data_IF_772441857809
#
_entry.id   IF_772441857809
#
_cell.length_a   1.000
_cell.length_b   1.000
_cell.length_c   1.000
_cell.angle_alpha   90.00
_cell.angle_beta   90.00
_cell.angle_gamma   90.00
#
_symmetry.space_group_name_H-M   'P 1'
#
loop_
_entity.id
_entity.type
_entity.pdbx_description
1 polymer ?
#
# COMPACT_ATOMS: atom_id res chain seq x y z
N UNK A 1 -27.28 2.72 0.09
CA UNK A 1 -26.93 3.45 0.73
C UNK A 1 -25.19 3.81 0.35
N UNK A 2 -24.71 4.99 0.38
CA UNK A 2 -23.52 5.72 -0.16
C UNK A 2 -22.51 5.60 0.62
N UNK A 3 -21.40 4.51 -0.12
CA UNK A 3 -20.48 3.64 0.50
C UNK A 3 -18.99 4.59 -0.47
N UNK A 4 -19.31 5.87 -0.76
CA UNK A 4 -18.27 7.37 -1.46
C UNK A 4 -17.31 7.57 -0.79
N UNK A 5 -17.92 7.93 0.39
CA UNK A 5 -17.43 9.07 1.48
C UNK A 5 -16.70 8.84 2.64
N UNK A 6 -16.38 7.61 2.41
CA UNK A 6 -15.11 7.20 3.77
C UNK A 6 -14.09 7.02 3.33
N UNK A 7 -13.66 6.96 2.29
CA UNK A 7 -11.98 6.76 1.72
C UNK A 7 -11.21 8.35 2.15
N UNK A 8 -11.56 9.19 2.10
CA UNK A 8 -11.59 10.66 2.03
C UNK A 8 -10.76 10.91 3.56
N UNK A 9 -11.00 10.43 4.07
CA UNK A 9 -10.92 10.12 5.82
C UNK A 9 -10.02 9.34 6.52
N UNK A 10 -10.15 8.11 5.73
CA UNK A 10 -9.46 6.95 6.16
C UNK A 10 -7.75 6.65 6.43
N UNK A 11 -7.46 6.67 7.21
CA UNK A 11 -5.49 6.38 7.06
C UNK A 11 -5.00 5.06 5.63
N UNK A 12 -4.10 5.28 5.25
CA UNK A 12 -3.93 4.11 4.65
C UNK A 12 -2.43 3.19 4.90
N UNK A 13 -2.57 2.55 5.50
CA UNK A 13 -1.70 1.63 6.04
C UNK A 13 -0.52 0.12 4.82
N UNK A 14 0.37 1.15 5.08
CA UNK A 14 1.19 1.11 3.27
C UNK A 14 2.09 -0.25 3.37
N UNK A 15 2.17 -1.36 3.19
CA UNK A 15 3.13 -2.66 2.81
C UNK A 15 4.47 -2.10 1.47
N UNK A 16 5.22 -2.93 2.00
CA UNK A 16 6.73 -2.69 1.48
C UNK A 16 6.64 -2.98 -0.22
N UNK A 17 5.37 -3.40 -0.55
CA UNK A 17 5.76 -3.89 -2.49
C UNK A 17 5.40 -3.00 -2.80
N UNK A 18 3.58 -2.58 -2.12
CA UNK A 18 2.99 -1.54 -2.39
C UNK A 18 3.65 0.06 -2.59
N UNK A 19 4.40 0.48 -1.12
CA UNK A 19 5.14 1.68 -1.45
C UNK A 19 6.41 1.66 -2.17
N UNK A 20 7.13 0.60 -2.52
CA UNK A 20 8.44 0.74 -3.20
C UNK A 20 7.93 0.56 -4.79
N UNK A 21 6.98 0.53 -4.98
CA UNK A 21 6.48 0.51 -6.64
C UNK A 21 6.55 1.90 -6.81
N UNK A 22 6.00 3.07 -6.09
CA UNK A 22 6.33 4.29 -6.22
C UNK A 22 7.80 4.72 -5.74
N UNK A 23 8.30 4.41 -5.00
CA UNK A 23 9.22 5.03 -5.04
C UNK A 23 10.40 4.64 -5.42
N UNK A 24 10.69 3.67 -6.03
CA UNK A 24 11.88 3.29 -7.50
C UNK A 24 11.28 3.79 -8.85
N UNK A 25 10.35 4.60 -9.08
CA UNK A 25 9.70 5.10 -10.29
C UNK A 25 9.95 6.49 -10.07
N UNK A 26 9.78 7.27 -8.97
CA UNK A 26 10.29 8.57 -8.28
C UNK A 26 8.44 9.02 -8.56
N UNK A 27 7.51 8.58 -7.75
CA UNK A 27 6.10 8.68 -8.46
C UNK A 27 5.56 8.99 -7.02
N UNK A 28 6.03 9.24 -5.92
CA UNK A 28 5.57 9.12 -4.46
C UNK A 28 4.76 10.43 -4.22
N UNK A 29 4.82 11.02 -5.23
CA UNK A 29 4.39 12.47 -4.97
C UNK A 29 2.85 12.41 -5.58
N UNK A 30 2.29 11.32 -6.16
CA UNK A 30 0.88 10.81 -6.20
C UNK A 30 0.42 10.46 -5.39
N UNK A 31 1.61 9.54 -3.94
CA UNK A 31 0.74 9.29 -2.96
C UNK A 31 0.45 10.16 -1.97
N UNK A 32 1.54 11.85 -1.93
CA UNK A 32 1.42 12.45 -1.32
C UNK A 32 0.13 13.75 -1.75
N UNK A 33 -0.03 13.33 -3.37
CA UNK A 33 -1.60 14.57 -3.38
C UNK A 33 -2.58 13.90 -3.16
N UNK A 34 -2.76 12.29 -3.22
CA UNK A 34 -4.05 11.73 -3.19
C UNK A 34 -4.05 11.61 -1.59
N UNK A 35 -3.38 11.81 -0.63
CA UNK A 35 -3.11 11.06 0.83
C UNK A 35 -2.86 11.61 1.71
N UNK A 36 -2.22 12.61 1.68
CA UNK A 36 -1.88 14.28 2.52
C UNK A 36 -1.68 13.63 3.71
N UNK A 37 -1.19 13.46 4.88
CA UNK A 37 -1.16 13.29 6.27
C UNK A 37 -1.98 12.44 6.51
N UNK A 38 -2.32 11.09 5.62
CA UNK A 38 -3.04 9.79 5.71
C UNK A 38 -2.04 8.65 5.53
N UNK A 39 -0.73 8.76 5.23
CA UNK A 39 -0.31 7.51 4.95
C UNK A 39 0.90 7.35 6.00
N UNK A 40 0.41 6.13 6.42
CA UNK A 40 1.37 5.40 7.36
C UNK A 40 2.22 3.97 7.07
N UNK A 41 3.29 4.28 7.19
CA UNK A 41 4.66 3.26 6.89
C UNK A 41 4.66 2.59 8.38
N UNK A 42 4.36 1.25 8.42
CA UNK A 42 4.83 0.70 9.30
C UNK A 42 6.26 0.79 9.96
N UNK A 43 6.96 1.17 10.98
CA UNK A 43 8.28 0.57 11.14
C UNK A 43 9.20 -0.33 10.46
N UNK A 44 8.82 -1.61 10.34
CA UNK A 44 9.29 -2.71 10.03
C UNK A 44 9.41 -2.79 8.36
N UNK A 45 7.76 -1.61 7.74
CA UNK A 45 8.15 -1.31 6.27
C UNK A 45 9.11 -0.45 6.34
N UNK A 46 9.91 0.28 6.81
CA UNK A 46 10.58 1.38 6.77
C UNK A 46 11.97 0.85 7.17
N UNK A 47 12.43 -0.26 7.73
CA UNK A 47 13.51 -1.09 8.09
C UNK A 47 13.41 -2.07 7.02
N UNK A 48 12.67 -2.35 5.97
CA UNK A 48 12.98 -3.08 5.32
C UNK A 48 13.35 -2.38 4.12
N UNK A 49 13.41 -1.11 3.59
CA UNK A 49 13.71 -0.17 2.60
C UNK A 49 14.99 0.07 3.42
N UNK A 50 15.51 0.58 4.44
CA UNK A 50 16.31 1.08 4.72
C UNK A 50 17.57 0.31 5.05
N UNK A 51 18.03 -0.14 4.00
CA UNK A 51 19.19 -1.36 3.53
C UNK A 51 20.08 -0.41 2.76
N UNK A 52 21.33 -0.52 2.56
CA UNK A 52 22.64 0.33 2.23
C UNK A 52 22.43 0.07 0.67
N UNK A 53 22.15 -0.78 0.29
CA UNK A 53 22.13 -0.88 -1.19
C UNK A 53 21.14 -0.08 -2.10
N UNK A 54 20.26 0.57 -1.43
CA UNK A 54 18.71 1.36 -2.01
C UNK A 54 18.67 2.75 -1.11
N UNK A 55 19.81 3.43 -1.01
CA UNK A 55 19.88 4.30 0.14
C UNK A 55 18.73 5.06 -0.78
N UNK A 56 18.61 5.65 -2.11
CA UNK A 56 17.53 6.48 -2.45
C UNK A 56 16.42 6.71 -1.84
N UNK A 57 15.78 5.18 -1.65
CA UNK A 57 14.27 4.89 -1.48
C UNK A 57 14.45 5.36 0.09
N UNK A 58 14.93 5.13 0.84
CA UNK A 58 15.19 5.64 2.48
C UNK A 58 14.59 7.18 2.56
N UNK A 59 15.52 7.86 1.51
CA UNK A 59 15.71 9.05 1.44
C UNK A 59 14.19 9.60 1.01
N UNK A 60 13.93 9.69 0.37
CA UNK A 60 12.18 9.34 -0.66
C UNK A 60 11.18 9.39 0.36
N UNK A 61 11.65 8.59 1.30
CA UNK A 61 10.49 8.33 2.82
C UNK A 61 10.72 9.33 3.55
N UNK A 62 11.44 9.73 3.62
CA UNK A 62 12.31 10.19 4.75
C UNK A 62 11.71 12.15 4.44
N UNK A 63 11.98 12.58 2.85
CA UNK A 63 11.28 13.56 2.15
C UNK A 63 9.77 13.85 2.74
N UNK A 64 9.25 12.35 2.47
CA UNK A 64 7.33 12.60 2.78
C UNK A 64 7.04 12.56 4.43
N UNK A 65 7.83 12.20 5.06
CA UNK A 65 7.93 12.69 6.43
C UNK A 65 8.51 13.38 6.77
N UNK A 66 9.14 14.18 6.41
CA UNK A 66 9.60 15.76 6.46
C UNK A 66 8.63 16.86 5.75
N UNK A 67 7.80 16.61 5.27
CA UNK A 67 6.65 16.93 4.76
C UNK A 67 5.46 17.28 5.41
N UNK A 68 5.84 15.92 6.33
CA UNK A 68 4.24 15.37 6.77
C UNK A 68 3.04 14.90 6.49
N UNK A 69 3.49 14.64 4.57
CA UNK A 69 2.63 13.69 4.00
C UNK A 69 2.33 12.65 4.17
N UNK A 70 3.14 11.77 5.44
CA UNK A 70 3.32 10.44 5.95
C UNK A 70 3.96 10.40 6.90
N UNK A 71 3.57 9.72 7.97
CA UNK A 71 3.92 9.72 9.26
C UNK A 71 4.83 7.84 9.28
N UNK A 72 5.85 7.57 10.07
CA UNK A 72 6.32 6.26 10.69
C UNK A 72 5.79 5.41 11.65
N UNK A 73 4.91 4.46 12.08
CA UNK A 73 4.03 4.24 13.49
C UNK A 73 4.94 2.99 13.60
N UNK A 74 5.77 2.15 15.01
CA UNK A 74 5.59 1.52 15.57
C UNK A 74 4.83 0.99 16.19
N UNK A 75 4.84 -0.42 16.34
CA UNK A 75 3.40 -0.93 16.80
C UNK A 75 4.08 -1.30 18.41
N UNK A 76 3.90 -0.41 19.55
CA UNK A 76 4.40 -1.23 20.89
C UNK A 76 3.78 -2.27 21.30
N UNK A 77 4.84 -3.17 22.31
CA UNK A 77 4.46 -3.97 22.77
C UNK A 77 3.88 -4.28 23.60
N UNK A 78 2.80 -5.33 24.08
CA UNK A 78 1.52 -5.49 25.26
C UNK A 78 0.64 -5.17 24.41
N UNK A 79 0.33 -4.37 23.15
CA UNK A 79 -1.00 -4.30 22.87
C UNK A 79 -1.61 -5.45 21.76
N UNK A 80 -2.59 -4.89 21.37
CA UNK A 80 -3.59 -6.02 20.73
C UNK A 80 -2.99 -5.97 18.69
N UNK A 81 -2.66 -5.15 18.55
CA UNK A 81 -1.88 -5.02 17.36
C UNK A 81 -0.36 -5.86 17.00
N UNK A 82 0.39 -5.57 18.30
CA UNK A 82 1.25 -6.33 18.68
C UNK A 82 1.24 -8.06 18.59
N UNK A 83 0.06 -8.19 19.43
CA UNK A 83 -0.59 -9.74 19.23
C UNK A 83 -0.73 -10.05 18.11
N UNK A 84 -1.49 -9.83 17.54
CA UNK A 84 -1.86 -9.90 15.80
C UNK A 84 -0.87 -9.86 14.88
N UNK A 85 0.04 -9.18 15.27
CA UNK A 85 1.77 -8.72 14.63
C UNK A 85 2.73 -9.93 14.68
N UNK A 86 2.58 -10.43 15.77
CA UNK A 86 3.23 -11.54 16.49
C UNK A 86 2.42 -12.96 15.55
N UNK A 87 1.60 -13.28 15.96
CA UNK A 87 0.75 -14.62 15.59
C UNK A 87 1.17 -14.83 13.79
N UNK A 88 1.06 -13.65 12.84
CA UNK A 88 1.01 -13.00 11.29
C UNK A 88 2.19 -13.87 11.42
N UNK A 89 3.50 -13.76 11.88
CA UNK A 89 4.37 -13.58 12.02
C UNK A 89 5.47 -15.04 12.05
N UNK A 90 4.99 -15.63 13.62
CA UNK A 90 5.23 -16.55 13.61
C UNK A 90 4.29 -17.91 13.39
N UNK A 91 3.21 -17.58 12.90
CA UNK A 91 2.18 -18.75 12.80
C UNK A 91 3.06 -20.26 12.32
N UNK A 92 3.00 -21.23 13.15
CA UNK A 92 3.85 -22.48 12.73
C UNK A 92 2.89 -23.56 12.20
N UNK A 93 1.21 -23.20 12.41
CA UNK A 93 -0.03 -23.92 11.61
C UNK A 93 -0.07 -23.79 10.40
N UNK A 94 -0.14 -23.26 9.64
CA UNK A 94 -0.27 -22.44 8.52
C UNK A 94 1.12 -22.58 7.80
N UNK A 95 1.84 -23.17 6.32
CA UNK A 95 3.14 -23.04 6.20
C UNK A 95 2.69 -21.95 5.03
N UNK A 96 2.50 -20.93 5.80
CA UNK A 96 2.59 -19.31 5.28
C UNK A 96 3.16 -18.30 6.59
N UNK A 97 4.12 -18.27 5.99
CA UNK A 97 4.59 -16.61 7.21
C UNK A 97 4.63 -15.71 6.52
N UNK A 98 3.78 -14.93 7.04
CA UNK A 98 3.50 -13.34 6.70
C UNK A 98 5.23 -12.56 6.78
N UNK A 99 5.44 -11.94 4.98
CA UNK A 99 6.40 -10.74 5.44
C UNK A 99 6.19 -9.98 6.73
N UNK A 100 7.26 -9.47 7.55
CA UNK A 100 7.39 -7.80 8.76
C UNK A 100 6.38 -7.05 8.09
N UNK A 101 6.24 -6.37 7.24
CA UNK A 101 6.14 -5.11 6.67
C UNK A 101 4.26 -5.35 6.51
N UNK A 102 4.19 -6.69 5.81
CA UNK A 102 2.79 -7.02 5.91
C UNK A 102 2.15 -7.37 6.67
N UNK A 103 3.09 -8.13 7.87
CA UNK A 103 1.88 -8.07 8.95
C UNK A 103 2.12 -7.08 9.69
N UNK A 104 2.45 -5.84 9.96
CA UNK A 104 2.69 -5.02 10.59
C UNK A 104 2.04 -3.73 10.16
N UNK A 105 1.72 -3.81 8.65
CA UNK A 105 0.66 -3.19 7.94
C UNK A 105 -0.94 -3.87 8.01
N UNK A 106 -1.31 -5.04 8.11
CA UNK A 106 -2.35 -5.67 8.04
C UNK A 106 -2.93 -5.34 9.69
N UNK A 107 -1.81 -5.21 10.72
CA UNK A 107 -2.32 -5.30 12.39
C UNK A 107 -2.80 -3.75 12.65
N UNK A 108 -1.97 -2.77 12.03
CA UNK A 108 -2.09 -1.77 12.39
C UNK A 108 -3.34 -1.19 11.68
N UNK A 109 -3.77 -1.41 10.24
CA UNK A 109 -5.08 -1.71 9.87
C UNK A 109 -5.99 -1.49 10.21
N UNK A 110 -6.08 -2.96 10.49
CA UNK A 110 -6.92 -3.50 11.61
C UNK A 110 -7.42 -3.05 12.83
N UNK A 111 -6.77 -2.24 13.54
CA UNK A 111 -6.68 -1.45 15.12
C UNK A 111 -6.90 -0.02 14.62
N UNK A 112 -6.82 0.20 13.38
CA UNK A 112 -7.12 2.15 13.23
C UNK A 112 -8.45 1.82 12.00
N UNK A 113 -8.93 0.81 11.55
CA UNK A 113 -9.94 0.40 11.01
C UNK A 113 -9.86 1.71 9.54
N UNK A 114 -8.72 1.00 9.04
CA UNK A 114 -7.63 2.17 7.96
C UNK A 114 -7.64 1.05 6.68
N UNK A 115 -7.53 1.94 5.62
CA UNK A 115 -7.19 0.92 4.22
C UNK A 115 -5.89 0.35 4.01
N UNK A 116 -5.61 -1.15 3.97
CA UNK A 116 -4.66 -1.77 3.77
C UNK A 116 -4.13 -1.36 2.55
N UNK A 117 -2.13 -0.75 1.84
CA UNK A 117 -1.73 -0.68 0.79
C UNK A 117 -1.17 -1.70 0.43
N UNK A 118 -1.81 -2.82 -0.50
CA UNK A 118 -0.62 -4.02 -0.63
C UNK A 118 -0.80 -4.59 -1.84
N UNK A 119 -0.03 -5.14 -2.68
CA UNK A 119 0.16 -5.73 -3.72
C UNK A 119 -0.02 -7.09 -3.78
N UNK A 120 0.05 -7.89 -2.34
CA UNK A 120 0.56 -9.07 -2.54
C UNK A 120 -1.03 -9.89 -1.78
N UNK A 121 -2.03 -9.93 -2.81
CA UNK A 121 -2.88 -10.38 -2.25
C UNK A 121 -3.30 -11.83 -2.36
N UNK A 122 -2.33 -12.72 -2.91
CA UNK A 122 -2.09 -14.18 -2.45
C UNK A 122 -1.86 -14.26 -0.42
N UNK A 123 -1.24 -13.56 0.44
CA UNK A 123 -0.80 -13.39 1.12
C UNK A 123 -2.33 -12.72 1.84
N UNK A 124 -2.29 -11.49 1.81
CA UNK A 124 -3.45 -10.60 2.62
C UNK A 124 -4.51 -10.97 2.18
N UNK A 125 -5.10 -11.63 1.25
CA UNK A 125 -6.83 -11.93 0.87
C UNK A 125 -7.31 -12.30 2.17
N UNK A 126 -7.10 -13.64 2.87
CA UNK A 126 -7.68 -14.07 3.71
C UNK A 126 -7.44 -13.19 5.01
N UNK A 127 -6.75 -12.58 5.24
CA UNK A 127 -6.98 -11.51 6.56
C UNK A 127 -7.72 -9.60 6.13
N UNK A 128 -7.68 -9.50 4.93
CA UNK A 128 -8.98 -8.55 4.22
C UNK A 128 -10.22 -9.59 5.11
N UNK A 129 -10.57 -10.20 4.33
CA UNK A 129 -11.83 -11.26 4.18
C UNK A 129 -11.88 -11.48 5.73
N UNK A 130 -11.19 -11.92 6.60
CA UNK A 130 -11.29 -12.13 8.18
C UNK A 130 -11.77 -10.96 8.67
N UNK A 131 -10.98 -9.71 8.95
CA UNK A 131 -11.21 -8.12 9.53
C UNK A 131 -11.70 -7.51 8.37
N UNK A 132 -12.44 -7.80 8.00
CA UNK A 132 -13.45 -6.96 6.64
C UNK A 132 -12.61 -5.09 6.39
N UNK A 133 -11.69 -5.65 6.28
CA UNK A 133 -10.75 -4.57 5.56
C UNK A 133 -10.44 -3.78 4.72
N UNK A 134 -10.93 -2.48 4.20
CA UNK A 134 -10.93 -1.86 2.70
C UNK A 134 -9.20 -2.06 2.51
N UNK A 135 -9.24 -2.71 1.46
CA UNK A 135 -8.13 -2.98 0.51
C UNK A 135 -7.53 -2.17 -0.46
N UNK A 136 -6.64 -2.14 -1.38
CA UNK A 136 -5.86 -1.05 -2.08
C UNK A 136 -4.53 -1.41 -2.75
N UNK A 137 -4.13 -1.70 -4.26
CA UNK A 137 -3.38 -1.73 -5.23
C UNK A 137 -2.44 -0.91 -5.20
N UNK A 138 -1.62 -0.34 -5.84
CA UNK A 138 -0.66 -0.09 -6.31
C UNK A 138 -1.70 0.54 -7.91
N UNK A 139 -2.19 -0.71 -8.14
CA UNK A 139 -2.95 0.07 -9.58
C UNK A 139 -4.40 0.65 -9.22
N UNK A 140 -4.49 0.72 -7.97
CA UNK A 140 -5.98 1.12 -7.60
C UNK A 140 -5.19 2.62 -7.21
N UNK A 141 -4.60 3.39 -6.74
CA UNK A 141 -3.68 4.78 -6.63
C UNK A 141 -3.82 5.32 -7.88
N UNK A 142 -3.18 4.37 -8.91
CA UNK A 142 -3.04 5.06 -10.06
C UNK A 142 -4.28 5.12 -10.80
N UNK A 143 -5.38 4.32 -10.59
CA UNK A 143 -6.30 4.73 -11.09
C UNK A 143 -7.28 5.91 -10.19
N UNK A 144 -7.12 6.18 -8.79
CA UNK A 144 -7.56 7.18 -8.28
C UNK A 144 -6.30 8.43 -8.81
N UNK A 145 -5.36 8.47 -9.12
CA UNK A 145 -4.40 9.52 -9.63
C UNK A 145 -5.10 10.04 -10.64
N UNK A 146 -5.61 9.34 -11.77
CA UNK A 146 -6.02 9.25 -13.03
C UNK A 146 -7.64 10.21 -12.86
N UNK A 147 -8.23 9.78 -12.19
CA UNK A 147 -10.02 9.84 -11.70
C UNK A 147 -9.83 11.11 -11.37
N UNK A 148 -8.42 11.76 -10.13
CA UNK A 148 -8.32 12.81 -9.97
C UNK A 148 -7.82 13.84 -11.11
N UNK A 149 -7.52 13.53 -12.41
CA UNK A 149 -6.91 14.29 -12.96
C UNK A 149 -5.12 14.65 -12.56
N UNK A 150 -4.56 14.27 -11.92
CA UNK A 150 -2.90 14.09 -11.55
C UNK A 150 -1.99 13.36 -12.67
N UNK A 151 -2.58 12.65 -13.60
CA UNK A 151 -2.00 12.17 -14.80
C UNK A 151 -3.00 11.66 -15.53
N UNK A 152 -2.67 11.91 -16.90
CA UNK A 152 -3.19 11.47 -18.06
C UNK A 152 -2.97 9.94 -18.19
N UNK A 153 -4.07 9.02 -19.03
CA UNK A 153 -3.87 7.69 -19.27
C UNK A 153 -2.47 7.34 -19.63
N UNK A 154 -1.85 8.21 -20.36
CA UNK A 154 -0.90 8.38 -21.31
C UNK A 154 0.61 8.19 -19.88
N UNK A 155 0.44 8.88 -19.11
CA UNK A 155 1.66 8.90 -18.31
C UNK A 155 1.13 7.77 -17.24
N UNK A 156 0.08 7.47 -16.44
CA UNK A 156 -0.31 6.38 -16.07
C UNK A 156 0.49 4.84 -16.86
N UNK A 157 0.79 4.72 -18.13
CA UNK A 157 1.10 3.74 -18.98
C UNK A 157 2.64 3.81 -18.93
N UNK A 158 3.03 5.03 -19.07
CA UNK A 158 4.59 5.36 -18.76
C UNK A 158 5.27 5.01 -17.25
N UNK A 159 4.36 5.42 -16.04
CA UNK A 159 4.83 5.07 -14.95
C UNK A 159 4.83 3.46 -14.49
N UNK A 160 3.45 2.62 -14.91
CA UNK A 160 3.20 0.96 -15.00
C UNK A 160 4.17 0.49 -15.82
N UNK A 161 4.70 1.11 -17.17
CA UNK A 161 6.07 0.35 -18.14
C UNK A 161 7.33 0.32 -16.77
N UNK A 162 7.54 1.79 -16.40
CA UNK A 162 8.77 1.80 -15.36
C UNK A 162 8.32 0.92 -13.90
N UNK A 163 7.53 0.55 -13.77
CA UNK A 163 7.37 -0.08 -12.13
C UNK A 163 7.84 -1.78 -12.74
N UNK A 164 7.35 -2.12 -13.70
CA UNK A 164 7.59 -3.66 -14.99
C UNK A 164 9.30 -3.83 -14.86
N UNK A 165 9.78 -2.53 -15.43
CA UNK A 165 10.98 -2.81 -15.72
C UNK A 165 11.75 -2.64 -14.57
N UNK A 166 11.11 -2.31 -12.95
CA UNK A 166 11.64 -1.99 -11.73
C UNK A 166 11.27 -3.66 -10.80
N UNK A 167 10.79 -4.34 -11.86
CA UNK A 167 10.10 -5.67 -11.57
C UNK A 167 9.17 -5.70 -10.95
N UNK A 168 8.30 -4.63 -10.08
CA UNK A 168 7.49 -4.80 -9.41
C UNK A 168 5.97 -5.51 -9.84
N UNK A 169 5.47 -6.33 -9.17
CA UNK A 169 4.26 -7.27 -9.75
C UNK A 169 3.24 -6.53 -9.23
N UNK A 170 2.73 -5.75 -10.16
CA UNK A 170 1.30 -4.72 -10.44
C UNK A 170 0.51 -5.44 -10.72
N UNK A 171 0.16 -6.69 -11.06
CA UNK A 171 -1.11 -7.50 -11.70
C UNK A 171 -2.07 -7.39 -12.90
N UNK A 172 -0.87 -6.16 -13.87
CA UNK A 172 -1.04 -6.25 -15.67
C UNK A 172 -0.05 -5.82 -16.37
N UNK A 173 -0.77 -5.98 -17.86
CA UNK A 173 0.68 -5.53 -18.98
C UNK A 173 0.98 -4.19 -19.00
N UNK A 174 -0.37 -3.49 -18.87
CA UNK A 174 -0.15 -1.86 -18.60
C UNK A 174 -1.76 -1.29 -17.65
N UNK A 175 -0.84 0.02 -17.79
CA UNK A 175 -1.87 0.77 -16.68
C UNK A 175 -3.67 0.55 -17.61
N UNK A 176 -3.34 1.09 -19.13
CA UNK A 176 -5.05 0.92 -19.55
C UNK A 176 -5.78 -0.63 -19.27
N UNK A 177 -4.73 -1.69 -19.25
CA UNK A 177 -5.63 -2.99 -18.94
C UNK A 177 -6.33 -3.32 -17.46
N UNK A 178 -5.60 -2.40 -16.24
CA UNK A 178 -5.78 -2.53 -15.33
C UNK A 178 -6.72 -1.35 -15.40
N UNK A 179 -6.79 -0.39 -15.48
CA UNK A 179 -8.24 0.63 -15.96
C UNK A 179 -9.71 -0.19 -16.46
N UNK A 180 -9.47 -0.94 -17.55
CA UNK A 180 -10.54 -1.41 -18.28
C UNK A 180 -10.80 -2.63 -17.50
N UNK A 181 -10.28 -3.29 -16.53
CA UNK A 181 -10.66 -4.09 -15.57
C UNK A 181 -11.40 -3.62 -14.06
N UNK A 182 -10.74 -2.73 -13.96
CA UNK A 182 -11.15 -2.01 -12.68
C UNK A 182 -12.77 -1.41 -12.94
N UNK A 183 -13.20 -0.51 -14.26
CA UNK A 183 -14.27 -0.18 -14.40
C UNK A 183 -15.42 -1.93 -14.67
N UNK A 184 -15.07 -3.02 -15.23
CA UNK A 184 -15.97 -4.03 -15.07
C UNK A 184 -16.61 -3.81 -13.73
N UNK A 185 -15.50 -4.48 -12.63
CA UNK A 185 -15.44 -4.82 -11.20
C UNK A 185 -16.31 -4.06 -10.89
N UNK A 186 -16.28 -2.56 -11.19
CA UNK A 186 -17.31 -1.65 -10.28
C UNK A 186 -19.02 -1.77 -10.83
N UNK A 187 -19.07 -2.04 -12.29
CA UNK A 187 -20.58 -2.94 -12.64
C UNK A 187 -20.91 -3.71 -12.33
N UNK A 188 -20.49 -4.93 -11.34
CA UNK A 188 -21.41 -6.16 -11.07
C UNK A 188 -21.34 -5.70 -9.25
N UNK A 189 -21.50 -4.53 -8.78
CA UNK A 189 -21.89 -4.38 -7.39
C UNK A 189 -22.72 -3.42 -7.13
#
# INVERSE_FOLDING_TARGET
MKRGSCRLTSRVFIDTDCISAFLWVGTEHLLEKLYSGKIVIPQEVYDEINIPTIPHLKSRIDQLVAKGSAEIVSIDIGTEEYALYRDLTRNHDSNKVIGKGEAASISLAKKHNGILGSNNLRDVQPYVEEFSLEHMKTGDILVEAFKAQFITEQEGNHIWNNMLKKRRKIGANSFSDYLRGSVHQNRQK
#
